data_IF_432151431145
#
_entry.id   IF_432151431145
#
_cell.length_a   1.000
_cell.length_b   1.000
_cell.length_c   1.000
_cell.angle_alpha   90.00
_cell.angle_beta   90.00
_cell.angle_gamma   90.00
#
_symmetry.space_group_name_H-M   'P 1'
#
loop_
_entity.id
_entity.type
_entity.pdbx_description
1 polymer ?
#
# COMPACT_ATOMS: atom_id res chain seq x y z
N UNK A 1 -22.47 16.61 -2.29
CA UNK A 1 -21.82 15.83 -2.01
C UNK A 1 -20.56 15.26 -1.13
N UNK A 2 -20.86 16.12 -0.02
CA UNK A 2 -19.24 16.15 1.07
C UNK A 2 -19.42 15.03 1.70
N UNK A 3 -18.25 14.13 1.01
CA UNK A 3 -17.35 12.92 2.00
C UNK A 3 -16.26 14.25 2.50
N UNK A 4 -17.17 14.07 3.84
CA UNK A 4 -16.20 14.41 4.85
C UNK A 4 -14.51 13.99 4.95
N UNK A 5 -13.91 15.28 4.66
CA UNK A 5 -12.36 14.94 4.99
C UNK A 5 -11.99 15.44 6.11
N UNK A 6 -11.87 14.32 7.04
CA UNK A 6 -11.15 14.66 8.77
C UNK A 6 -10.70 13.52 9.11
N UNK A 7 -9.81 13.32 9.85
CA UNK A 7 -8.54 14.19 10.34
C UNK A 7 -7.58 12.59 9.45
N UNK A 8 -6.14 13.49 9.79
CA UNK A 8 -5.02 12.65 9.29
C UNK A 8 -4.94 11.00 10.55
N UNK A 9 -5.71 9.93 10.24
CA UNK A 9 -5.91 8.78 10.43
C UNK A 9 -5.77 7.60 9.53
N UNK A 10 -4.42 6.96 9.72
CA UNK A 10 -4.79 5.46 8.57
C UNK A 10 -6.30 5.19 8.01
N UNK A 11 -6.73 5.25 6.53
CA UNK A 11 -8.01 4.76 6.50
C UNK A 11 -8.27 3.44 6.73
N UNK A 12 -9.19 2.83 6.80
CA UNK A 12 -9.71 1.87 7.53
C UNK A 12 -9.73 0.88 6.41
N UNK A 13 -9.78 0.96 5.13
CA UNK A 13 -9.57 0.32 3.89
C UNK A 13 -8.05 0.24 3.65
N UNK A 14 -7.18 -0.18 3.34
CA UNK A 14 -6.01 -0.19 2.91
C UNK A 14 -5.97 0.26 1.36
N UNK A 15 -7.06 -0.33 0.74
CA UNK A 15 -7.77 -0.54 -0.75
C UNK A 15 -7.82 1.20 -1.13
N UNK A 16 -8.74 1.95 -0.30
CA UNK A 16 -8.42 3.56 -0.08
C UNK A 16 -7.70 4.53 -0.35
N UNK A 17 -7.03 4.04 0.87
CA UNK A 17 -5.74 4.14 1.10
C UNK A 17 -4.37 4.55 -0.50
N UNK A 18 -4.70 3.04 -0.99
CA UNK A 18 -3.65 3.62 -1.86
C UNK A 18 -4.03 4.00 -3.25
N UNK A 19 -5.48 3.72 -3.46
CA UNK A 19 -5.66 4.51 -4.61
C UNK A 19 -5.91 6.12 -4.69
N UNK A 20 -6.18 6.81 -3.36
CA UNK A 20 -5.86 8.37 -2.58
C UNK A 20 -4.59 8.19 -3.03
N UNK A 21 -3.59 7.81 -3.05
CA UNK A 21 -1.78 8.12 -2.76
C UNK A 21 -1.42 8.31 -4.26
N UNK A 22 -2.34 7.05 -5.07
CA UNK A 22 -1.93 7.14 -6.71
C UNK A 22 -2.90 8.23 -7.51
N UNK A 23 -3.70 8.35 -6.76
CA UNK A 23 -4.50 10.13 -7.34
C UNK A 23 -3.70 10.81 -7.50
N UNK A 24 -3.09 11.28 -6.09
CA UNK A 24 -1.75 12.14 -5.68
C UNK A 24 -1.08 12.58 -7.07
N UNK A 25 -0.42 11.10 -7.50
CA UNK A 25 0.42 10.77 -8.34
C UNK A 25 0.54 11.45 -9.87
N UNK A 26 -1.12 10.77 -10.05
CA UNK A 26 -1.41 10.74 -11.79
C UNK A 26 -3.14 10.45 -11.39
N UNK A 27 -3.08 10.24 -13.07
CA UNK A 27 -4.30 9.99 -13.28
C UNK A 27 -4.57 8.12 -13.50
N UNK A 28 -5.47 8.05 -12.12
CA UNK A 28 -5.40 6.38 -12.18
C UNK A 28 -7.16 6.18 -12.60
N UNK A 29 -7.25 4.65 -13.44
CA UNK A 29 -8.34 4.51 -14.16
C UNK A 29 -9.54 4.01 -13.17
N UNK A 30 -10.70 4.51 -13.58
CA UNK A 30 -11.81 4.18 -11.91
C UNK A 30 -12.09 2.31 -12.21
N UNK A 31 -11.60 1.78 -14.01
CA UNK A 31 -12.54 0.52 -13.55
C UNK A 31 -10.85 -0.50 -13.87
N UNK A 32 -10.72 -1.61 -13.15
CA UNK A 32 -9.53 -2.44 -13.08
C UNK A 32 -8.14 -1.65 -12.45
N UNK A 33 -8.63 -1.06 -11.64
CA UNK A 33 -7.91 -0.01 -10.40
C UNK A 33 -6.79 -1.39 -10.13
N UNK A 34 -7.75 -2.25 -9.21
CA UNK A 34 -6.77 -3.63 -8.25
C UNK A 34 -5.93 -4.10 -8.76
N UNK A 35 -5.96 -4.68 -10.38
CA UNK A 35 -4.94 -5.16 -11.04
C UNK A 35 -3.86 -4.39 -11.44
N UNK A 36 -3.96 -2.63 -11.41
CA UNK A 36 -3.18 -2.03 -12.55
C UNK A 36 -2.13 -2.39 -11.55
N UNK A 37 -0.96 -2.28 -12.16
CA UNK A 37 0.94 -2.34 -11.76
C UNK A 37 0.86 -0.72 -12.38
N UNK A 38 1.06 -0.18 -11.31
CA UNK A 38 1.30 1.44 -10.73
C UNK A 38 3.28 1.38 -11.46
N UNK A 39 3.87 0.53 -11.57
CA UNK A 39 5.25 0.63 -11.21
C UNK A 39 5.45 0.25 -13.44
N UNK A 40 4.84 -0.93 -14.08
CA UNK A 40 4.69 -1.27 -15.23
C UNK A 40 4.26 0.09 -16.02
N UNK A 41 2.74 0.54 -15.61
CA UNK A 41 2.22 2.22 -16.14
C UNK A 41 3.19 3.33 -16.31
N UNK A 42 3.82 2.96 -15.16
CA UNK A 42 5.10 4.38 -15.32
C UNK A 42 4.26 5.38 -14.18
N UNK A 43 3.27 5.09 -13.47
CA UNK A 43 2.30 5.80 -12.75
C UNK A 43 3.42 6.06 -11.44
N UNK A 44 4.23 5.57 -10.76
CA UNK A 44 5.20 4.88 -9.93
C UNK A 44 6.27 4.55 -10.44
N UNK A 45 7.29 5.67 -10.36
CA UNK A 45 8.89 5.48 -10.61
C UNK A 45 9.36 4.57 -9.35
N UNK A 46 10.65 3.25 -10.19
CA UNK A 46 10.92 2.74 -9.04
C UNK A 46 11.30 3.74 -8.09
N UNK A 47 12.08 4.66 -7.67
CA UNK A 47 12.16 5.87 -6.36
C UNK A 47 10.69 5.88 -5.88
N UNK A 48 10.17 6.25 -6.49
CA UNK A 48 8.83 6.91 -6.23
C UNK A 48 8.00 5.48 -5.04
N UNK A 49 8.17 4.42 -5.83
CA UNK A 49 7.54 3.19 -4.94
C UNK A 49 8.20 3.18 -3.58
N UNK A 50 9.72 3.16 -3.26
CA UNK A 50 10.06 3.29 -2.29
C UNK A 50 9.37 3.82 -1.28
N UNK A 51 9.61 5.67 -1.43
CA UNK A 51 8.54 6.55 -0.71
C UNK A 51 7.38 6.16 -0.35
N UNK A 52 6.57 5.49 -1.99
CA UNK A 52 4.86 5.36 -1.16
C UNK A 52 4.65 3.61 -0.25
N UNK A 53 5.75 2.74 -0.50
CA UNK A 53 5.82 2.13 0.66
C UNK A 53 6.29 2.35 1.78
N UNK A 54 7.02 3.40 2.13
CA UNK A 54 7.06 3.72 3.35
C UNK A 54 6.29 4.60 4.02
N UNK A 55 5.52 5.19 3.05
CA UNK A 55 4.08 5.55 3.72
C UNK A 55 2.86 4.90 4.12
N UNK A 56 2.89 3.42 3.62
CA UNK A 56 2.24 2.42 4.05
C UNK A 56 2.65 2.42 5.23
N UNK A 57 4.18 1.49 5.18
CA UNK A 57 4.21 1.21 6.36
C UNK A 57 4.03 2.25 7.76
N UNK A 58 4.70 3.33 8.07
CA UNK A 58 4.23 4.55 8.60
C UNK A 58 2.75 4.76 8.69
N UNK A 59 1.54 4.52 8.33
CA UNK A 59 0.55 4.72 8.23
C UNK A 59 -0.03 3.90 9.11
N UNK A 60 0.65 2.40 8.66
CA UNK A 60 -0.22 0.96 9.27
C UNK A 60 0.59 0.56 10.05
N UNK A 61 1.41 0.86 10.62
CA UNK A 61 2.78 0.58 11.93
C UNK A 61 3.16 -0.48 11.61
N UNK A 62 3.38 -1.59 9.53
CA UNK A 62 3.80 -1.94 9.64
C UNK A 62 5.39 -2.50 8.70
N UNK A 63 5.92 -3.30 8.69
CA UNK A 63 6.71 -3.59 7.69
C UNK A 63 6.99 -4.47 6.74
N UNK A 64 7.39 -3.90 5.22
CA UNK A 64 7.68 -4.77 4.29
C UNK A 64 8.84 -5.14 4.12
N UNK A 65 9.40 -6.29 3.40
CA UNK A 65 10.37 -6.95 3.15
C UNK A 65 11.32 -6.41 1.71
N UNK A 66 12.67 -6.62 1.67
CA UNK A 66 12.72 -6.43 0.22
C UNK A 66 12.10 -7.42 -0.41
N UNK A 67 12.20 -8.41 -0.14
CA UNK A 67 11.40 -9.80 -1.50
C UNK A 67 10.07 -9.50 -1.48
N UNK A 68 9.35 -8.93 -0.29
CA UNK A 68 7.96 -8.30 -0.81
C UNK A 68 7.96 -7.64 -1.46
N UNK A 69 8.19 -6.43 -1.31
CA UNK A 69 8.55 -4.79 -1.94
C UNK A 69 9.08 -5.53 -3.95
N UNK A 70 9.63 -6.30 -4.17
CA UNK A 70 10.05 -6.76 -5.39
C UNK A 70 9.27 -7.18 -5.93
N UNK A 71 8.30 -8.25 -5.31
CA UNK A 71 6.97 -9.02 -5.42
C UNK A 71 5.90 -7.91 -6.60
N UNK A 72 5.63 -8.84 -7.92
CA UNK A 72 4.67 -8.35 -8.65
C UNK A 72 3.31 -7.74 -8.16
N UNK A 73 2.55 -8.35 -7.29
CA UNK A 73 1.58 -8.45 -6.43
C UNK A 73 1.60 -7.23 -5.87
N UNK A 74 2.44 -7.01 -4.93
CA UNK A 74 2.23 -5.82 -4.57
C UNK A 74 2.49 -4.59 -5.43
N UNK A 75 2.96 -4.47 -6.35
CA UNK A 75 2.55 -3.26 -7.62
C UNK A 75 1.42 -3.17 -7.59
N UNK A 76 0.74 -3.70 -6.98
CA UNK A 76 -1.03 -3.91 -7.71
C UNK A 76 -1.97 -3.24 -6.69
N UNK A 77 -2.54 -2.52 -6.53
CA UNK A 77 -3.82 -2.00 -5.59
C UNK A 77 -3.77 -3.17 -4.65
N UNK A 78 -4.47 -4.55 -5.19
CA UNK A 78 -5.47 -5.35 -4.72
C UNK A 78 -4.53 -6.28 -3.91
N UNK A 79 -3.21 -6.57 -4.49
CA UNK A 79 -1.62 -7.21 -3.75
C UNK A 79 -1.42 -6.61 -2.67
N UNK A 80 -1.48 -5.17 -2.89
CA UNK A 80 -0.88 -4.55 -1.54
C UNK A 80 -1.81 -4.48 -0.54
N UNK A 81 -2.98 -4.04 -1.08
CA UNK A 81 -3.95 -3.56 0.10
C UNK A 81 -4.37 -5.19 0.87
N UNK A 82 -4.12 -6.72 0.18
CA UNK A 82 -4.31 -7.84 0.59
C UNK A 82 -2.95 -7.97 1.74
N UNK A 83 -2.16 -7.73 1.22
CA UNK A 83 -0.73 -7.94 1.90
C UNK A 83 -0.50 -7.03 3.16
N UNK A 84 -1.21 -5.65 3.15
CA UNK A 84 -1.05 -4.62 4.83
C UNK A 84 -2.29 -5.33 5.49
N UNK A 85 -3.30 -5.90 4.87
CA UNK A 85 -4.56 -7.02 5.50
C UNK A 85 -3.96 -7.82 6.42
N UNK A 86 -3.48 -8.60 5.66
CA UNK A 86 -2.55 -9.85 6.26
C UNK A 86 -1.72 -9.66 7.25
N UNK A 87 -0.80 -8.91 7.26
CA UNK A 87 0.03 -8.10 8.33
C UNK A 87 -0.67 -7.50 8.95
N UNK A 88 -1.59 -6.89 9.18
CA UNK A 88 -2.75 -6.31 10.11
C UNK A 88 -3.37 -7.60 11.13
N UNK A 89 -3.58 -8.45 10.74
CA UNK A 89 -4.62 -9.56 10.65
C UNK A 89 -3.78 -10.61 11.56
N UNK A 90 -2.67 -11.06 10.98
CA UNK A 90 -1.58 -11.84 11.58
C UNK A 90 -0.99 -10.59 12.93
N UNK A 91 -1.08 -11.37 14.19
CA UNK A 91 -0.10 -10.59 14.84
C UNK A 91 1.31 -11.61 14.93
N UNK A 92 1.88 -10.30 14.79
CA UNK A 92 3.70 -10.71 14.39
C UNK A 92 4.07 -11.93 14.80
N UNK A 93 4.27 -13.47 14.49
CA UNK A 93 5.38 -14.00 14.98
C UNK A 93 6.18 -13.27 15.48
N UNK A 94 5.91 -13.13 17.36
CA UNK A 94 6.73 -12.55 17.60
C UNK A 94 8.23 -12.70 18.02
N UNK A 95 9.10 -11.53 17.57
CA UNK A 95 10.64 -12.27 17.94
C UNK A 95 11.11 -12.49 19.27
N UNK A 96 10.57 -13.95 18.88
CA UNK A 96 11.70 -14.26 19.93
C UNK A 96 13.02 -14.76 19.19
N UNK A 97 13.89 -13.69 19.78
CA UNK A 97 15.29 -13.63 19.08
C UNK A 97 16.07 -14.14 21.16
N UNK A 98 15.59 -15.84 20.90
CA UNK A 98 16.42 -16.15 22.33
C UNK A 98 17.43 -17.21 21.76
N UNK A 99 18.68 -16.65 21.83
CA UNK A 99 19.91 -17.20 22.25
C UNK A 99 21.46 -16.53 22.73
#
# INVERSE_FOLDING_TARGET
MHKETSPMAAPADPRDFIVQLLKEKGPVPEQNIGALNFLETGLIDSFALIKFIFRIEDAYGIAFSPEEMACREIHTVDGLAQLITTKRSAPAPGEEHTA
#
